data_IF_195748361220
#
_entry.id   IF_195748361220
#
_cell.length_a   1.000
_cell.length_b   1.000
_cell.length_c   1.000
_cell.angle_alpha   90.00
_cell.angle_beta   90.00
_cell.angle_gamma   90.00
#
_symmetry.space_group_name_H-M   'P 1'
#
loop_
_entity.id
_entity.type
_entity.pdbx_description
1 polymer ?
#
# COMPACT_ATOMS: atom_id res chain seq x y z
N UNK A 1 -5.01 -18.55 -4.88
CA UNK A 1 -4.89 -18.19 -5.72
C UNK A 1 -4.21 -18.61 -6.74
N UNK A 2 -4.17 -18.37 -8.20
CA UNK A 2 -3.33 -18.47 -9.79
C UNK A 2 -3.73 -17.24 -10.15
N UNK A 3 -2.47 -17.17 -11.07
CA UNK A 3 -2.17 -16.04 -12.00
C UNK A 3 -1.04 -16.82 -13.05
N UNK A 4 -1.69 -16.40 -14.18
CA UNK A 4 -0.69 -16.28 -15.63
C UNK A 4 -0.99 -15.38 -16.56
N UNK A 5 -0.32 -14.84 -17.43
CA UNK A 5 -0.18 -13.48 -17.94
C UNK A 5 0.76 -14.17 -19.27
N UNK A 6 0.29 -13.20 -21.04
CA UNK A 6 1.33 -13.41 -22.08
C UNK A 6 2.72 -13.07 -21.55
N UNK A 7 3.43 -12.87 -20.25
CA UNK A 7 4.81 -12.71 -19.86
C UNK A 7 5.37 -13.81 -19.04
N UNK A 8 5.63 -14.69 -19.37
CA UNK A 8 5.93 -15.69 -18.57
C UNK A 8 7.41 -15.60 -17.38
N UNK A 9 7.71 -14.17 -17.61
CA UNK A 9 8.42 -13.31 -16.55
C UNK A 9 7.30 -13.60 -15.34
N UNK A 10 6.28 -12.97 -15.06
CA UNK A 10 5.81 -12.57 -14.09
C UNK A 10 5.40 -14.10 -13.32
N UNK A 11 4.81 -15.40 -13.46
CA UNK A 11 4.76 -16.25 -13.51
C UNK A 11 6.06 -17.01 -12.78
N UNK A 12 6.79 -17.02 -13.44
CA UNK A 12 8.11 -17.14 -13.08
C UNK A 12 8.43 -16.87 -11.72
N UNK A 13 8.54 -15.73 -11.13
CA UNK A 13 8.63 -15.19 -10.11
C UNK A 13 7.68 -15.44 -8.97
N UNK A 14 6.30 -16.16 -9.18
CA UNK A 14 5.83 -16.48 -8.58
C UNK A 14 6.12 -17.30 -7.05
N UNK A 15 6.65 -18.46 -7.51
CA UNK A 15 6.94 -19.48 -6.53
C UNK A 15 8.11 -18.41 -5.49
N UNK A 16 8.84 -17.74 -6.10
CA UNK A 16 9.86 -16.70 -5.72
C UNK A 16 9.32 -16.29 -3.86
N UNK A 17 8.07 -15.25 -4.72
CA UNK A 17 7.54 -14.54 -3.85
C UNK A 17 6.51 -15.33 -3.16
N UNK A 18 5.58 -16.20 -3.33
CA UNK A 18 5.16 -17.20 -2.19
C UNK A 18 6.00 -17.79 -1.01
N UNK A 19 7.38 -18.11 -1.52
CA UNK A 19 8.45 -18.74 -0.15
C UNK A 19 8.44 -17.55 0.01
N UNK A 20 8.89 -16.21 -0.20
CA UNK A 20 9.40 -15.37 0.95
C UNK A 20 8.17 -15.08 2.14
N UNK A 21 6.86 -15.34 1.18
CA UNK A 21 6.01 -14.79 2.64
C UNK A 21 5.79 -15.98 3.30
N UNK A 22 6.14 -17.34 2.91
CA UNK A 22 6.10 -18.22 3.73
C UNK A 22 6.95 -18.69 5.08
N UNK A 23 7.89 -18.30 4.39
CA UNK A 23 9.14 -17.98 5.04
C UNK A 23 8.86 -17.02 6.48
N UNK A 24 7.84 -16.11 5.94
CA UNK A 24 7.56 -14.65 6.75
C UNK A 24 6.84 -14.96 7.78
N UNK A 25 5.60 -16.01 7.44
CA UNK A 25 4.21 -16.24 8.37
C UNK A 25 4.50 -17.86 9.08
N UNK A 26 4.59 -17.46 10.29
CA UNK A 26 3.98 -18.33 11.13
C UNK A 26 3.10 -18.21 11.91
N UNK A 27 3.57 -18.20 13.27
CA UNK A 27 2.61 -18.15 14.20
C UNK A 27 2.29 -16.07 14.50
N UNK A 28 3.28 -15.57 14.16
CA UNK A 28 2.97 -14.27 13.70
C UNK A 28 3.46 -13.79 12.15
N UNK A 29 3.79 -12.51 11.80
CA UNK A 29 4.31 -12.46 10.50
C UNK A 29 5.58 -12.02 11.28
N UNK A 30 6.40 -12.01 10.03
CA UNK A 30 8.01 -11.30 10.83
C UNK A 30 8.43 -10.79 8.87
N UNK A 31 9.25 -9.42 9.46
CA UNK A 31 10.65 -8.85 8.54
C UNK A 31 11.11 -10.56 7.63
N UNK A 32 11.92 -11.00 8.37
CA UNK A 32 12.71 -12.14 7.94
C UNK A 32 13.02 -13.30 9.25
N UNK A 33 12.86 -14.22 8.41
CA UNK A 33 13.48 -15.85 9.12
C UNK A 33 14.47 -15.87 9.34
N UNK A 34 15.71 -15.05 9.65
CA UNK A 34 17.16 -15.08 10.18
C UNK A 34 17.26 -14.40 10.78
N UNK A 35 17.43 -13.13 10.57
CA UNK A 35 17.79 -11.92 11.63
C UNK A 35 17.38 -11.58 12.79
N UNK A 36 16.16 -11.25 11.97
CA UNK A 36 15.18 -10.08 13.38
C UNK A 36 14.45 -11.24 13.59
N UNK A 37 13.35 -11.91 12.90
CA UNK A 37 12.19 -12.68 13.20
C UNK A 37 11.27 -11.70 14.16
N UNK A 38 10.82 -10.72 13.80
CA UNK A 38 10.07 -9.68 14.34
C UNK A 38 8.91 -9.48 13.71
N UNK A 39 7.99 -9.46 14.10
CA UNK A 39 6.38 -8.89 13.31
C UNK A 39 6.39 -6.67 13.60
N UNK A 40 7.23 -6.35 12.44
CA UNK A 40 6.91 -5.06 12.26
C UNK A 40 6.03 -4.83 11.08
N UNK A 41 5.18 -3.57 11.74
CA UNK A 41 4.28 -3.33 11.16
C UNK A 41 3.72 -2.09 9.75
N UNK A 42 5.18 -1.94 9.69
CA UNK A 42 5.35 -1.82 8.09
C UNK A 42 5.34 -3.20 7.01
N UNK A 43 6.05 -3.83 7.65
CA UNK A 43 6.33 -5.09 6.61
C UNK A 43 4.99 -6.08 6.34
N UNK A 44 4.22 -6.05 8.15
CA UNK A 44 3.18 -6.70 7.96
C UNK A 44 1.95 -6.33 7.61
N UNK A 45 1.66 -4.97 7.24
CA UNK A 45 0.71 -4.21 6.15
C UNK A 45 1.14 -4.97 4.86
N UNK A 46 1.97 -5.15 4.48
CA UNK A 46 2.08 -5.47 2.88
C UNK A 46 1.99 -7.23 3.05
N UNK A 47 2.56 -8.20 3.67
CA UNK A 47 1.90 -9.18 4.06
C UNK A 47 0.69 -9.87 4.16
N UNK A 48 0.09 -8.83 4.97
CA UNK A 48 -1.14 -9.21 4.77
C UNK A 48 -2.01 -8.90 4.02
N UNK A 49 -1.78 -8.22 3.00
CA UNK A 49 -2.36 -7.33 1.87
C UNK A 49 -2.08 -8.42 0.80
N UNK A 50 -0.68 -9.04 0.64
CA UNK A 50 -0.74 -10.55 -0.05
C UNK A 50 -1.67 -11.69 0.27
N UNK A 51 -1.60 -11.56 1.98
CA UNK A 51 -2.40 -12.79 2.03
C UNK A 51 -3.57 -12.83 2.13
N UNK A 52 -4.25 -11.17 1.84
CA UNK A 52 -6.12 -11.51 1.50
C UNK A 52 -5.81 -11.35 -0.21
N UNK A 53 -4.97 -11.00 -0.90
CA UNK A 53 -5.25 -11.76 -2.14
C UNK A 53 -5.05 -12.85 -2.27
N UNK A 54 -4.32 -13.70 -2.06
CA UNK A 54 -3.86 -15.36 -1.84
C UNK A 54 -4.73 -16.51 -1.32
N UNK A 55 -5.51 -16.33 -0.28
CA UNK A 55 -5.83 -16.93 0.57
C UNK A 55 -7.44 -16.24 0.98
N UNK A 56 -8.34 -17.01 1.61
CA UNK A 56 -9.47 -16.49 2.73
C UNK A 56 -9.29 -16.31 4.00
N UNK A 57 -8.52 -17.14 4.20
CA UNK A 57 -7.95 -17.12 5.77
C UNK A 57 -6.68 -15.69 5.83
N UNK A 58 -7.78 -14.93 7.25
CA UNK A 58 -7.48 -13.75 7.57
C UNK A 58 -6.85 -13.72 9.34
N UNK A 59 -6.65 -14.86 9.57
CA UNK A 59 -6.59 -15.56 10.91
C UNK A 59 -5.00 -14.37 11.54
N UNK A 60 -4.19 -14.84 11.07
CA UNK A 60 -3.30 -14.27 10.74
C UNK A 60 -3.12 -12.76 11.12
N UNK A 61 -3.84 -12.00 9.96
CA UNK A 61 -3.77 -10.23 9.38
C UNK A 61 -4.52 -9.67 10.75
N UNK A 62 -6.06 -10.67 11.03
CA UNK A 62 -6.57 -9.81 12.41
C UNK A 62 -5.50 -10.17 13.80
N UNK A 63 -4.76 -11.31 14.13
CA UNK A 63 -3.94 -11.75 14.81
C UNK A 63 -3.36 -10.05 15.22
N UNK A 64 -2.27 -9.77 14.10
CA UNK A 64 -1.86 -8.55 14.16
C UNK A 64 -2.07 -7.50 14.66
N UNK A 65 -2.89 -7.04 13.45
CA UNK A 65 -4.07 -5.79 14.06
C UNK A 65 -4.14 -6.24 16.04
N UNK A 66 -5.22 -7.04 16.31
CA UNK A 66 -5.10 -6.83 17.58
C UNK A 66 -3.89 -6.65 18.69
N UNK A 67 -2.66 -7.48 17.62
CA UNK A 67 -1.24 -7.41 18.46
C UNK A 67 -0.37 -5.71 18.10
N UNK A 68 -0.72 -5.48 17.40
CA UNK A 68 -0.66 -4.18 17.27
C UNK A 68 -1.07 -3.19 17.93
N UNK A 69 -2.59 -3.33 17.96
CA UNK A 69 -3.66 -2.69 19.41
C UNK A 69 -2.40 -2.69 20.76
N UNK A 70 -2.98 -3.68 21.04
CA UNK A 70 -2.42 -4.30 22.06
C UNK A 70 -0.97 -3.34 22.65
N UNK A 71 -0.30 -3.19 21.70
CA UNK A 71 1.25 -2.56 21.59
C UNK A 71 1.26 -1.34 21.99
N UNK A 72 0.12 -0.07 22.11
CA UNK A 72 0.07 0.62 21.85
C UNK A 72 0.58 1.48 23.21
N UNK A 73 1.54 2.78 23.08
CA UNK A 73 2.03 3.04 24.81
C UNK A 73 1.44 4.31 24.88
N UNK A 74 1.68 5.11 26.11
CA UNK A 74 1.36 5.91 26.72
C UNK A 74 1.27 7.18 25.77
N UNK A 75 1.84 7.39 24.96
CA UNK A 75 2.34 8.80 23.59
C UNK A 75 1.10 8.29 23.57
N UNK A 76 -0.18 7.40 22.52
CA UNK A 76 -0.81 7.11 21.44
C UNK A 76 -0.05 6.56 20.61
N UNK A 77 1.62 6.02 20.10
CA UNK A 77 1.81 5.36 19.31
C UNK A 77 1.74 3.68 19.72
N UNK A 78 1.79 3.11 18.48
CA UNK A 78 2.16 1.43 18.61
C UNK A 78 3.68 1.53 18.72
N UNK A 79 4.48 0.20 19.36
CA UNK A 79 5.39 -0.18 19.06
C UNK A 79 5.80 -0.64 17.73
N UNK A 80 6.84 -0.49 17.07
CA UNK A 80 7.33 -0.11 15.09
C UNK A 80 7.10 -2.22 15.30
N UNK A 81 7.07 -2.86 16.47
CA UNK A 81 7.30 -4.50 16.36
C UNK A 81 6.87 -5.08 17.83
N UNK A 82 5.95 -6.12 17.37
CA UNK A 82 5.06 -6.19 18.66
C UNK A 82 4.81 -7.93 18.30
N UNK A 83 5.15 -9.32 19.43
CA UNK A 83 5.37 -8.88 20.23
C UNK A 83 6.75 -8.46 20.85
N UNK A 84 7.39 -7.60 21.90
CA UNK A 84 9.27 -7.63 21.56
C UNK A 84 9.08 -7.18 23.88
N UNK A 85 10.04 -7.53 23.64
CA UNK A 85 10.72 -7.21 24.98
C UNK A 85 11.61 -5.74 25.04
N UNK A 86 11.88 -5.48 23.91
CA UNK A 86 12.40 -4.29 23.46
C UNK A 86 11.71 -3.22 23.04
N UNK A 87 11.14 -2.39 23.73
CA UNK A 87 10.43 -1.40 23.24
C UNK A 87 11.29 -0.52 22.45
N UNK A 88 10.43 -0.65 21.19
CA UNK A 88 10.78 0.58 19.51
C UNK A 88 9.97 1.06 19.39
N UNK A 89 10.33 2.25 18.47
CA UNK A 89 8.84 2.76 18.10
C UNK A 89 9.67 3.69 16.68
N UNK A 90 8.78 3.60 15.37
CA UNK A 90 8.80 4.26 14.39
C UNK A 90 7.51 4.61 13.74
N UNK A 91 7.71 5.91 14.14
CA UNK A 91 6.14 6.42 14.07
C UNK A 91 5.71 6.56 13.01
N UNK A 92 6.06 6.17 11.57
CA UNK A 92 5.55 6.14 10.63
C UNK A 92 4.80 4.69 10.66
N UNK A 93 5.38 4.01 11.51
CA UNK A 93 4.73 2.41 11.21
C UNK A 93 3.03 2.47 12.18
N UNK A 94 3.09 3.37 13.46
CA UNK A 94 1.57 3.27 13.72
C UNK A 94 0.68 4.28 12.89
N UNK A 95 1.23 4.70 11.80
CA UNK A 95 0.06 5.28 10.36
C UNK A 95 -0.43 4.03 9.33
N UNK A 96 1.18 3.30 9.65
CA UNK A 96 0.63 2.13 8.79
C UNK A 96 -0.23 1.31 9.40
N UNK A 97 -0.13 0.78 10.62
CA UNK A 97 -1.50 0.10 11.60
C UNK A 97 -3.09 1.04 10.90
N UNK A 98 -3.31 2.06 10.61
CA UNK A 98 -4.53 2.97 10.55
C UNK A 98 -4.58 2.11 9.31
N UNK A 99 -3.75 1.95 8.48
CA UNK A 99 -3.74 1.49 7.25
C UNK A 99 -3.94 0.12 7.16
N UNK A 100 -3.74 -0.78 7.91
CA UNK A 100 -3.75 -1.97 7.82
C UNK A 100 -5.13 -2.44 8.24
N UNK A 101 -5.90 -1.37 9.00
CA UNK A 101 -6.99 -1.42 9.74
C UNK A 101 -8.02 -1.44 8.61
N UNK A 102 -7.61 -0.26 7.53
CA UNK A 102 -8.67 0.44 6.89
C UNK A 102 -8.33 -0.67 5.55
N UNK A 103 -7.53 -1.45 4.90
CA UNK A 103 -7.11 -2.47 4.69
C UNK A 103 -8.29 -4.06 4.75
N UNK A 104 -7.98 -3.80 5.64
CA UNK A 104 -9.02 -5.21 7.00
C UNK A 104 -10.30 -4.79 6.79
N UNK A 105 -10.63 -3.32 6.78
CA UNK A 105 -12.44 -3.27 6.43
C UNK A 105 -12.61 -3.53 5.31
N UNK A 106 -11.98 -2.94 4.29
CA UNK A 106 -11.61 -3.27 2.58
C UNK A 106 -12.07 -4.98 2.59
N UNK A 107 -11.07 -5.91 2.85
CA UNK A 107 -11.02 -6.98 2.26
C UNK A 107 -11.36 -8.08 2.74
N UNK A 108 -12.47 -8.22 3.93
CA UNK A 108 -12.87 -9.26 5.04
C UNK A 108 -13.91 -8.69 5.47
N UNK A 109 -13.88 -7.31 5.90
CA UNK A 109 -14.98 -6.76 6.78
C UNK A 109 -15.61 -7.66 7.70
N UNK A 110 -15.84 -6.77 9.09
CA UNK A 110 -15.93 -7.26 10.54
C UNK A 110 -16.52 -5.65 11.40
N UNK A 111 -17.54 -5.18 11.04
CA UNK A 111 -18.01 -4.11 11.73
C UNK A 111 -17.85 -3.97 12.93
N UNK A 112 -18.05 -4.50 13.43
CA UNK A 112 -17.71 -5.02 14.99
C UNK A 112 -16.73 -5.28 15.94
N UNK A 113 -15.67 -5.79 14.83
CA UNK A 113 -14.39 -5.91 14.87
C UNK A 113 -13.42 -4.85 14.96
N UNK A 114 -13.34 -4.05 13.50
CA UNK A 114 -13.09 -2.85 13.20
C UNK A 114 -13.39 -1.71 14.24
N UNK A 115 -14.78 -1.40 14.46
CA UNK A 115 -15.05 -0.34 15.76
C UNK A 115 -14.22 -0.87 17.12
N UNK A 116 -13.98 -2.19 17.38
CA UNK A 116 -13.25 -1.91 18.43
C UNK A 116 -11.93 -1.84 18.32
N UNK A 117 -11.43 -1.30 17.48
CA UNK A 117 -10.06 -1.24 17.08
C UNK A 117 -9.99 0.91 16.44
N UNK A 118 -10.41 1.03 16.21
CA UNK A 118 -10.84 2.29 16.12
C UNK A 118 -10.44 3.35 17.26
N UNK A 119 -10.59 2.98 18.07
CA UNK A 119 -10.34 4.22 19.92
C UNK A 119 -8.80 3.79 19.52
N UNK A 120 -7.79 2.89 19.26
CA UNK A 120 -6.49 2.84 18.83
C UNK A 120 -6.22 3.74 17.79
N UNK A 121 -6.42 3.68 16.37
CA UNK A 121 -6.32 4.19 15.49
C UNK A 121 -6.50 5.90 15.62
N UNK A 122 -7.87 6.07 16.47
CA UNK A 122 -8.04 7.63 16.72
C UNK A 122 -7.05 8.05 17.30
N UNK A 123 -5.87 7.34 18.46
CA UNK A 123 -5.40 7.60 19.31
C UNK A 123 -4.18 7.96 18.88
N UNK A 124 -3.29 7.26 17.16
CA UNK A 124 -2.46 7.47 16.46
C UNK A 124 -2.73 8.72 15.87
N UNK A 125 -3.81 8.31 15.57
CA UNK A 125 -3.98 10.09 14.60
C UNK A 125 -3.57 11.30 15.62
N UNK A 126 -4.26 11.24 16.80
CA UNK A 126 -4.28 12.24 18.31
C UNK A 126 -2.49 12.30 18.66
N UNK A 127 -2.42 11.58 18.43
CA UNK A 127 -1.25 11.36 19.00
C UNK A 127 0.10 12.06 18.20
N UNK A 128 0.11 11.68 16.34
CA UNK A 128 0.84 12.47 15.41
C UNK A 128 0.29 14.19 15.54
N UNK A 129 -0.99 14.41 15.39
CA UNK A 129 -1.29 15.58 15.38
C UNK A 129 -0.96 16.73 16.88
N UNK A 130 -0.27 16.06 17.72
CA UNK A 130 0.26 17.34 18.79
C UNK A 130 1.73 17.04 18.71
N UNK A 131 2.55 16.70 17.74
CA UNK A 131 3.85 17.18 17.21
C UNK A 131 3.57 18.00 15.95
N UNK A 132 2.51 18.49 15.68
CA UNK A 132 1.97 19.83 15.18
C UNK A 132 3.67 20.73 15.47
N UNK A 133 4.00 21.95 13.92
CA UNK A 133 4.88 22.94 14.43
C UNK A 133 3.92 24.17 14.41
N UNK A 134 4.70 25.30 14.15
CA UNK A 134 3.58 26.70 14.04
C UNK A 134 3.28 26.59 12.63
N UNK A 135 3.57 25.79 11.92
CA UNK A 135 3.22 25.98 10.73
C UNK A 135 1.79 24.66 10.30
N UNK A 136 1.80 24.36 11.03
CA UNK A 136 1.13 23.26 11.50
C UNK A 136 1.09 21.95 10.92
N UNK A 137 2.55 21.59 10.16
CA UNK A 137 2.51 20.32 9.71
C UNK A 137 3.24 19.59 10.79
N UNK A 138 3.46 18.25 10.73
CA UNK A 138 3.81 17.63 11.76
C UNK A 138 5.89 17.16 11.96
N UNK A 139 5.82 17.72 12.90
CA UNK A 139 7.62 17.39 13.26
C UNK A 139 7.28 16.04 13.22
N UNK A 140 8.84 15.48 13.12
CA UNK A 140 9.40 14.22 13.28
C UNK A 140 9.15 13.84 14.52
N UNK A 141 8.10 13.30 15.03
CA UNK A 141 7.64 12.88 16.33
C UNK A 141 9.03 11.93 16.54
N UNK A 142 9.05 11.65 18.24
CA UNK A 142 10.15 11.26 18.86
C UNK A 142 10.43 9.74 18.65
N UNK A 143 11.54 9.11 17.85
CA UNK A 143 11.61 7.25 17.36
C UNK A 143 12.13 7.60 16.34
N UNK A 144 12.39 6.66 15.54
CA UNK A 144 12.91 6.14 14.31
C UNK A 144 11.84 6.37 13.23
N UNK A 145 12.25 7.66 12.92
CA UNK A 145 11.16 7.65 11.75
C UNK A 145 11.31 7.24 10.20
N UNK A 146 11.80 5.68 10.14
CA UNK A 146 11.70 5.22 8.91
C UNK A 146 10.65 5.53 8.03
N UNK A 147 11.23 5.45 6.66
CA UNK A 147 10.44 5.25 5.38
C UNK A 147 10.48 4.28 4.54
N UNK A 148 11.96 4.39 4.12
CA UNK A 148 12.69 3.58 3.37
C UNK A 148 14.29 3.31 3.24
N UNK A 149 14.88 1.91 2.29
CA UNK A 149 16.30 2.19 2.23
C UNK A 149 17.29 2.73 1.73
N UNK A 150 15.96 4.25 1.40
CA UNK A 150 16.75 5.16 0.02
C UNK A 150 18.35 4.70 0.03
N UNK A 151 18.84 4.94 -0.84
CA UNK A 151 20.93 5.44 -0.66
C UNK A 151 21.09 6.56 0.10
N UNK A 152 20.24 7.44 -0.43
CA UNK A 152 20.15 8.95 0.02
C UNK A 152 20.36 9.16 1.16
N UNK A 153 19.21 8.46 1.82
CA UNK A 153 18.31 8.88 2.95
C UNK A 153 19.60 8.08 4.34
N UNK A 154 19.63 8.78 5.33
CA UNK A 154 20.50 8.36 6.48
C UNK A 154 19.29 7.36 7.19
N UNK A 155 20.13 6.13 7.64
CA UNK A 155 18.81 5.01 8.55
C UNK A 155 17.46 5.25 7.93
N UNK A 156 17.26 5.46 6.59
CA UNK A 156 16.07 5.03 5.54
C UNK A 156 14.91 6.33 6.54
N UNK A 157 15.39 7.38 7.15
CA UNK A 157 14.84 8.73 7.59
C UNK A 157 14.76 9.72 6.40
N UNK A 158 13.69 10.26 5.96
CA UNK A 158 13.74 10.68 4.76
C UNK A 158 14.12 12.57 5.18
N UNK A 159 14.33 13.28 4.18
CA UNK A 159 15.14 14.65 4.66
C UNK A 159 14.12 15.47 5.69
N UNK A 160 14.79 15.99 6.59
CA UNK A 160 13.95 16.78 7.55
C UNK A 160 13.36 15.60 8.28
N UNK A 161 13.18 14.41 8.55
CA UNK A 161 12.47 14.21 8.74
C UNK A 161 12.34 13.11 10.72
N UNK A 162 13.50 13.78 11.28
CA UNK A 162 14.03 13.30 12.13
C UNK A 162 13.51 14.56 13.09
N UNK A 163 13.97 15.75 13.12
CA UNK A 163 13.13 16.68 13.95
C UNK A 163 12.59 17.81 13.47
N UNK A 164 12.08 17.35 11.92
CA UNK A 164 12.18 18.88 11.20
C UNK A 164 10.53 18.56 10.73
N UNK A 165 10.03 18.86 9.55
CA UNK A 165 9.67 18.94 8.84
C UNK A 165 9.46 18.20 7.43
N UNK A 166 9.12 16.40 7.34
CA UNK A 166 9.40 15.95 6.15
C UNK A 166 8.03 15.97 5.10
N UNK A 167 7.88 15.64 3.96
CA UNK A 167 7.09 15.79 2.96
C UNK A 167 6.41 14.28 3.18
N UNK A 168 7.22 13.76 3.09
CA UNK A 168 7.16 12.29 2.91
C UNK A 168 5.87 11.65 4.02
N UNK A 169 6.53 12.37 5.41
CA UNK A 169 5.82 11.62 6.58
C UNK A 169 4.43 12.55 6.49
N UNK A 170 4.63 14.01 6.05
CA UNK A 170 3.01 14.65 6.29
C UNK A 170 2.51 13.88 5.03
N UNK A 171 2.53 13.55 4.28
CA UNK A 171 1.50 13.06 3.39
C UNK A 171 1.08 11.55 3.43
N UNK A 172 2.50 10.95 4.21
CA UNK A 172 1.59 9.64 5.05
C UNK A 172 0.53 9.67 5.70
N UNK A 173 0.51 11.03 7.27
CA UNK A 173 -0.33 11.04 8.06
C UNK A 173 -1.36 12.02 7.33
N UNK A 174 -1.77 12.75 6.12
CA UNK A 174 -2.58 12.62 5.10
C UNK A 174 -3.05 11.25 4.56
N UNK A 175 -2.48 10.42 4.01
CA UNK A 175 -3.08 9.25 3.46
C UNK A 175 -3.78 8.62 5.08
N UNK A 176 -3.63 8.84 6.21
CA UNK A 176 -3.87 7.65 7.10
C UNK A 176 -5.18 8.71 7.96
N UNK A 177 -5.03 9.96 7.48
CA UNK A 177 -6.24 10.80 8.17
C UNK A 177 -7.90 10.61 7.00
N UNK A 178 -7.25 10.22 5.70
CA UNK A 178 -8.16 9.69 4.43
C UNK A 178 -8.56 8.37 4.78
N UNK A 179 -7.87 7.02 4.60
CA UNK A 179 -8.30 5.83 5.76
C UNK A 179 -9.06 6.25 6.97
N UNK A 180 -9.07 7.08 8.09
CA UNK A 180 -9.88 7.01 9.45
C UNK A 180 -10.91 7.89 8.54
N UNK A 181 -11.10 8.61 7.95
CA UNK A 181 -12.25 9.45 7.85
C UNK A 181 -13.40 8.65 6.61
N UNK A 182 -12.64 7.73 6.29
CA UNK A 182 -13.52 6.44 5.34
C UNK A 182 -14.05 5.42 6.41
N UNK A 183 -13.52 4.79 7.08
CA UNK A 183 -13.81 3.79 7.93
C UNK A 183 -14.66 4.40 8.51
N UNK A 184 -14.45 5.66 9.97
CA UNK A 184 -15.31 6.67 10.44
C UNK A 184 -17.02 6.25 9.43
N UNK A 185 -16.82 7.00 8.21
CA UNK A 185 -18.06 6.65 7.52
C UNK A 185 -18.80 5.28 7.50
N UNK A 186 -17.93 4.25 7.49
CA UNK A 186 -18.55 2.96 7.05
C UNK A 186 -18.87 2.41 8.44
N UNK A 187 -18.65 3.23 9.60
CA UNK A 187 -19.12 2.61 11.03
C UNK A 187 -20.23 3.68 11.14
N UNK A 188 -20.92 4.54 10.20
CA UNK A 188 -21.56 5.16 10.91
C UNK A 188 -21.12 6.35 12.04
N UNK A 189 -20.45 7.22 11.68
CA UNK A 189 -19.52 7.95 12.66
C UNK A 189 -19.34 9.63 12.19
N UNK A 190 -20.23 9.94 11.23
CA UNK A 190 -20.11 11.18 10.60
C UNK A 190 -19.30 12.55 10.64
N UNK A 191 -19.59 12.62 12.65
CA UNK A 191 -18.58 13.72 12.98
C UNK A 191 -17.45 13.60 12.74
N UNK A 192 -16.99 12.41 13.45
CA UNK A 192 -15.58 11.84 13.33
C UNK A 192 -15.13 12.02 12.23
N UNK A 193 -15.56 11.54 10.53
CA UNK A 193 -15.30 11.50 9.86
C UNK A 193 -14.73 12.65 8.89
N UNK A 194 -15.82 13.97 9.29
CA UNK A 194 -15.60 15.48 8.97
C UNK A 194 -14.51 15.91 9.64
N UNK A 195 -14.44 15.50 11.39
CA UNK A 195 -12.74 16.02 11.63
C UNK A 195 -12.26 15.56 11.18
N UNK A 196 -11.69 14.22 10.30
CA UNK A 196 -10.52 13.61 9.92
C UNK A 196 -10.43 14.87 8.44
N UNK A 197 -11.58 14.71 7.89
CA UNK A 197 -11.79 15.27 6.17
C UNK A 197 -11.24 16.91 6.71
N UNK A 198 -11.68 17.69 7.72
CA UNK A 198 -11.54 18.92 8.19
C UNK A 198 -9.33 19.16 8.16
N UNK A 199 -8.57 17.79 9.03
CA UNK A 199 -7.50 18.27 9.53
C UNK A 199 -6.97 17.50 8.09
N UNK A 200 -7.69 16.40 7.22
CA UNK A 200 -6.65 16.14 6.09
C UNK A 200 -6.40 17.75 5.24
N UNK A 201 -7.71 18.32 4.97
CA UNK A 201 -7.80 19.51 4.32
C UNK A 201 -6.83 20.69 4.55
N UNK A 202 -6.78 20.85 5.90
CA UNK A 202 -5.91 21.81 6.35
C UNK A 202 -4.03 21.40 5.96
N UNK A 203 -4.01 20.18 6.67
CA UNK A 203 -2.95 19.52 5.79
C UNK A 203 -2.50 19.94 4.87
N UNK A 204 -3.15 19.11 4.21
CA UNK A 204 -3.17 19.40 1.98
C UNK A 204 -2.63 20.70 2.20
N UNK A 205 -3.41 21.61 2.38
CA UNK A 205 -2.99 23.47 2.49
C UNK A 205 -1.42 23.22 2.60
N UNK A 206 -1.20 22.76 3.92
CA UNK A 206 0.39 23.23 4.06
C UNK A 206 1.48 22.45 3.73
N UNK A 207 0.83 20.96 3.56
CA UNK A 207 2.09 20.69 2.72
C UNK A 207 1.87 20.79 0.99
N UNK A 208 0.98 21.78 0.76
CA UNK A 208 1.19 22.17 -0.58
C UNK A 208 1.86 23.40 -0.99
N UNK A 209 1.75 24.17 0.40
CA UNK A 209 2.37 25.60 0.32
C UNK A 209 3.83 25.06 0.61
N UNK A 210 4.19 24.46 1.37
CA UNK A 210 5.62 24.03 1.47
C UNK A 210 6.91 23.63 0.68
N UNK A 211 6.00 22.14 0.58
CA UNK A 211 6.68 21.16 -0.61
C UNK A 211 6.73 21.49 -1.80
N UNK A 212 5.31 21.86 -2.72
CA UNK A 212 5.44 22.30 -3.92
C UNK A 212 6.03 23.13 -4.49
N UNK A 213 6.55 22.35 -5.42
CA UNK A 213 7.74 23.28 -5.68
C UNK A 213 7.07 23.77 -7.68
N UNK A 214 7.05 25.41 -7.93
CA UNK A 214 6.18 25.43 -8.81
C UNK A 214 7.01 25.71 -10.13
N UNK A 215 8.49 25.62 -10.11
CA UNK A 215 9.51 25.91 -11.15
C UNK A 215 9.27 24.49 -11.71
N UNK A 216 9.98 23.22 -10.74
CA UNK A 216 10.30 22.04 -11.10
C UNK A 216 8.43 21.44 -11.38
N UNK A 217 7.44 21.73 -10.93
CA UNK A 217 6.07 21.27 -10.76
C UNK A 217 6.38 19.59 -9.86
N UNK A 218 6.78 19.65 -8.91
CA UNK A 218 6.62 18.44 -8.20
C UNK A 218 7.03 18.38 -7.04
N UNK A 219 6.63 17.42 -6.05
CA UNK A 219 6.67 17.98 -4.57
C UNK A 219 8.14 17.72 -4.24
N UNK A 220 8.98 18.04 -3.41
CA UNK A 220 10.14 18.53 -2.90
C UNK A 220 10.15 17.13 -1.38
N UNK A 221 10.93 16.80 -0.87
CA UNK A 221 10.79 15.86 -0.07
C UNK A 221 11.38 17.18 1.51
N UNK A 222 11.58 18.06 1.22
CA UNK A 222 11.90 19.24 2.23
C UNK A 222 11.39 20.46 2.26
N UNK A 223 11.31 21.53 3.09
CA UNK A 223 10.92 22.93 2.64
C UNK A 223 12.29 23.84 1.95
N UNK A 224 13.13 22.85 1.66
CA UNK A 224 14.11 24.29 0.60
C UNK A 224 14.45 24.03 -0.15
N UNK A 225 14.13 23.01 -0.69
CA UNK A 225 13.32 22.45 -2.00
C UNK A 225 14.98 21.35 -2.51
N UNK A 226 15.76 21.28 -2.08
CA UNK A 226 16.62 20.32 -2.24
C UNK A 226 16.67 18.85 -2.99
N UNK A 227 15.88 18.47 -2.06
CA UNK A 227 15.77 16.82 -2.81
C UNK A 227 14.36 16.67 -3.12
N UNK A 228 13.60 15.51 -3.88
CA UNK A 228 12.94 15.06 -4.33
C UNK A 228 12.55 13.14 -4.44
N UNK A 229 11.49 12.75 -4.30
CA UNK A 229 11.59 11.28 -3.95
C UNK A 229 10.35 11.02 -4.73
N UNK A 230 10.71 9.62 -5.50
CA UNK A 230 9.48 8.63 -5.73
C UNK A 230 8.58 8.61 -4.96
N UNK A 231 9.01 8.88 -2.97
CA UNK A 231 7.78 8.29 -2.17
C UNK A 231 7.12 9.90 -2.03
N UNK A 232 7.48 11.17 -2.22
CA UNK A 232 6.73 12.29 -1.91
C UNK A 232 5.85 12.19 -3.07
N UNK A 233 5.82 11.98 -4.09
CA UNK A 233 5.07 11.75 -5.69
C UNK A 233 3.85 10.87 -5.18
N UNK A 234 4.20 9.73 -5.16
CA UNK A 234 3.82 8.42 -4.97
C UNK A 234 2.71 9.11 -3.41
N UNK A 235 3.04 9.47 -2.56
CA UNK A 235 1.93 9.32 -1.38
C UNK A 235 0.69 11.08 -1.23
N UNK A 236 1.49 11.86 -2.34
CA UNK A 236 0.85 12.89 -2.77
C UNK A 236 -0.30 12.22 -3.48
N UNK A 237 -0.13 11.45 -4.14
CA UNK A 237 -1.15 11.12 -5.51
C UNK A 237 -1.97 10.08 -4.44
N UNK A 238 -1.26 9.13 -3.89
CA UNK A 238 -2.64 8.31 -3.27
C UNK A 238 -3.36 8.52 -2.03
N UNK A 239 -2.86 9.72 -1.95
CA UNK A 239 -4.01 10.83 -0.70
C UNK A 239 -5.37 11.20 -1.34
N UNK A 240 -4.88 11.17 -2.98
CA UNK A 240 -6.63 12.15 -3.44
C UNK A 240 -6.52 13.27 -2.50
N UNK A 241 -5.69 14.28 -2.38
CA UNK A 241 -6.14 15.67 -1.96
C UNK A 241 -5.91 16.76 -2.56
N UNK A 242 -4.98 16.61 -3.68
CA UNK A 242 -4.21 17.62 -4.01
C UNK A 242 -5.11 18.05 -5.64
N UNK A 243 -4.51 19.27 -5.88
CA UNK A 243 -4.94 19.83 -7.66
C UNK A 243 -4.59 18.77 -8.25
N UNK A 244 -5.34 18.93 -9.52
CA UNK A 244 -5.43 18.27 -10.45
C UNK A 244 -4.08 18.69 -11.35
N UNK A 245 -3.58 19.69 -11.33
CA UNK A 245 -2.42 20.37 -11.43
C UNK A 245 -1.20 19.71 -11.18
N UNK A 246 -1.25 19.76 -9.38
CA UNK A 246 0.13 19.19 -8.79
C UNK A 246 -0.23 17.57 -9.04
N UNK A 247 -1.31 16.84 -9.15
CA UNK A 247 -1.39 14.92 -9.03
C UNK A 247 -0.89 15.10 -10.52
N UNK A 248 -0.81 16.05 -11.69
CA UNK A 248 -0.11 15.81 -12.87
C UNK A 248 1.46 15.58 -13.11
N UNK A 249 1.80 16.96 -12.34
CA UNK A 249 3.39 17.41 -11.87
C UNK A 249 4.23 16.06 -11.31
N UNK A 250 3.13 16.17 -9.92
CA UNK A 250 3.91 14.25 -9.55
C UNK A 250 3.70 13.69 -10.55
N UNK A 251 3.01 13.05 -10.91
CA UNK A 251 2.83 11.64 -12.15
C UNK A 251 4.00 11.82 -12.80
N UNK A 252 3.95 13.33 -13.49
CA UNK A 252 4.87 13.07 -14.92
C UNK A 252 6.41 13.21 -14.16
N UNK A 253 6.47 13.84 -13.06
CA UNK A 253 8.22 13.64 -12.41
C UNK A 253 7.98 12.17 -11.86
N UNK A 254 7.32 11.40 -11.73
CA UNK A 254 7.28 9.93 -11.53
C UNK A 254 7.87 9.27 -12.59
N UNK A 255 7.28 9.92 -14.17
CA UNK A 255 7.85 9.06 -14.71
C UNK A 255 8.56 9.53 -15.72
N UNK A 256 9.43 10.78 -15.52
CA UNK A 256 10.29 11.65 -16.64
C UNK A 256 11.34 11.69 -16.00
N UNK A 257 11.17 12.28 -14.67
CA UNK A 257 12.33 12.84 -13.37
C UNK A 257 13.62 12.04 -13.32
N UNK A 258 14.59 12.09 -13.90
CA UNK A 258 15.58 11.03 -13.60
C UNK A 258 16.77 11.32 -11.95
N UNK A 259 16.22 12.26 -11.22
CA UNK A 259 16.49 12.75 -10.29
C UNK A 259 16.17 12.49 -9.21
N UNK A 260 14.87 11.70 -9.45
CA UNK A 260 14.38 11.57 -8.13
C UNK A 260 14.77 10.33 -7.24
N UNK A 261 15.34 10.83 -5.68
CA UNK A 261 15.78 9.21 -4.93
C UNK A 261 14.34 8.70 -5.15
N UNK A 262 15.12 7.35 -5.54
CA UNK A 262 14.15 5.92 -5.77
C UNK A 262 13.53 5.30 -4.68
N UNK A 263 12.78 4.66 -4.66
CA UNK A 263 11.80 3.99 -3.90
C UNK A 263 12.28 2.33 -3.86
N UNK A 264 12.69 1.96 -2.81
CA UNK A 264 13.34 0.76 -3.06
C UNK A 264 12.34 -0.51 -2.65
N UNK A 265 12.43 -1.60 -2.44
CA UNK A 265 11.18 -3.26 -2.22
C UNK A 265 10.08 -2.77 -1.66
N UNK A 266 10.23 -2.49 -0.27
CA UNK A 266 9.41 -1.89 0.86
C UNK A 266 8.23 -0.52 0.21
N UNK A 267 8.94 0.85 -0.36
CA UNK A 267 8.10 1.65 -1.07
C UNK A 267 7.65 1.55 -2.13
N UNK A 268 8.09 0.59 -2.98
CA UNK A 268 7.59 0.41 -4.20
C UNK A 268 6.24 -0.51 -4.24
N UNK A 269 5.48 -1.00 -3.05
CA UNK A 269 4.17 -1.33 -3.12
C UNK A 269 3.32 -0.61 -3.96
N UNK A 270 4.07 0.91 -2.86
CA UNK A 270 3.35 2.01 -2.93
C UNK A 270 3.17 2.88 -4.25
N UNK A 271 4.19 3.03 -4.78
CA UNK A 271 4.35 3.60 -6.31
C UNK A 271 3.85 2.15 -7.42
N UNK A 272 3.86 1.10 -6.91
CA UNK A 272 2.76 0.31 -7.99
C UNK A 272 1.03 0.59 -7.76
N UNK A 273 0.88 0.85 -6.50
CA UNK A 273 -0.28 1.24 -6.18
C UNK A 273 -0.52 2.51 -7.07
N UNK A 274 0.67 3.78 -6.89
CA UNK A 274 0.21 4.89 -7.50
C UNK A 274 0.15 4.69 -9.34
N UNK A 275 0.95 3.87 -9.98
CA UNK A 275 1.11 3.67 -11.05
C UNK A 275 -0.72 3.04 -11.72
N UNK A 276 -1.42 2.10 -10.36
CA UNK A 276 -2.49 1.75 -10.84
C UNK A 276 -3.73 2.68 -10.67
N UNK A 277 -3.57 3.79 -9.87
CA UNK A 277 -4.24 5.19 -9.90
C UNK A 277 -4.15 5.82 -11.60
N UNK A 278 -2.91 6.27 -12.26
CA UNK A 278 -2.63 6.46 -12.82
C UNK A 278 -2.46 5.54 -14.38
N UNK A 279 -3.07 4.50 -14.44
CA UNK A 279 -3.39 3.86 -15.26
C UNK A 279 -2.25 3.76 -16.54
N UNK A 280 -0.85 3.69 -15.60
CA UNK A 280 0.10 3.17 -16.32
C UNK A 280 0.57 1.73 -16.35
N UNK A 281 0.51 0.62 -17.27
CA UNK A 281 0.71 -0.85 -16.98
C UNK A 281 2.53 -1.04 -17.25
N UNK A 282 2.65 0.23 -18.54
CA UNK A 282 3.77 -0.62 -18.88
C UNK A 282 4.92 0.45 -17.11
N UNK A 283 4.53 1.40 -16.52
CA UNK A 283 5.58 1.88 -15.45
C UNK A 283 5.35 0.69 -14.46
N UNK A 284 4.16 0.02 -14.20
CA UNK A 284 4.01 -1.32 -13.03
C UNK A 284 4.98 -2.33 -13.79
N UNK A 285 5.05 -2.86 -14.62
CA UNK A 285 5.99 -3.58 -15.68
C UNK A 285 7.14 -3.39 -15.39
N UNK A 286 7.68 -2.28 -15.91
CA UNK A 286 9.16 -1.65 -15.56
C UNK A 286 9.73 -1.99 -14.36
N UNK A 287 8.72 -1.58 -13.38
CA UNK A 287 9.52 -1.78 -11.64
C UNK A 287 9.46 -2.93 -11.30
N UNK A 288 8.57 -3.78 -11.86
CA UNK A 288 8.70 -5.50 -11.50
C UNK A 288 9.76 -5.95 -12.06
N UNK A 289 10.90 -5.29 -13.02
CA UNK A 289 12.10 -5.89 -13.78
C UNK A 289 12.75 -6.67 -12.08
N UNK A 290 12.68 -5.76 -11.16
CA UNK A 290 13.70 -6.28 -9.96
C UNK A 290 13.46 -8.01 -9.60
N UNK A 291 12.36 -8.04 -9.55
CA UNK A 291 11.64 -9.17 -9.25
C UNK A 291 11.84 -10.35 -10.09
N UNK A 292 11.83 -9.93 -11.63
CA UNK A 292 12.21 -10.95 -12.82
C UNK A 292 13.58 -11.35 -12.49
N UNK A 293 14.65 -10.51 -12.35
CA UNK A 293 15.98 -11.36 -12.55
C UNK A 293 16.35 -11.93 -10.93
N UNK A 294 15.69 -11.84 -9.74
CA UNK A 294 15.69 -12.79 -8.86
C UNK A 294 16.16 -14.32 -9.24
N UNK A 295 15.46 -14.63 -9.76
CA UNK A 295 15.73 -16.10 -10.36
C UNK A 295 17.28 -16.34 -10.72
N UNK A 296 17.87 -15.49 -11.77
CA UNK A 296 18.85 -15.68 -11.78
C UNK A 296 20.34 -14.95 -11.32
N UNK A 297 19.68 -14.20 -10.42
CA UNK A 297 20.63 -14.08 -9.81
C UNK A 297 20.82 -15.31 -8.14
N UNK A 298 20.26 -16.44 -8.52
CA UNK A 298 20.13 -16.96 -7.75
C UNK A 298 19.10 -17.22 -6.52
N UNK A 299 18.65 -16.23 -6.14
CA UNK A 299 17.50 -15.80 -5.02
C UNK A 299 16.12 -16.66 -4.75
N UNK A 300 16.14 -17.49 -4.06
CA UNK A 300 15.26 -18.62 -3.63
C UNK A 300 13.96 -17.99 -3.10
N UNK A 301 13.83 -16.51 -2.40
CA UNK A 301 12.76 -15.80 -1.83
C UNK A 301 13.23 -14.19 -2.08
N UNK A 302 12.46 -12.82 -1.73
CA UNK A 302 12.81 -12.06 -1.87
C UNK A 302 13.49 -11.22 -0.83
N UNK A 303 14.48 -10.07 -1.28
CA UNK A 303 15.11 -10.11 -0.43
C UNK A 303 14.70 -7.97 0.45
N UNK A 304 15.46 -7.98 1.14
CA UNK A 304 14.79 -6.65 2.00
C UNK A 304 15.24 -5.54 1.51
N UNK A 305 16.66 -5.45 0.39
CA UNK A 305 16.70 -4.23 -0.70
C UNK A 305 17.55 -4.88 -1.87
N UNK A 306 17.29 -3.85 -2.62
CA UNK A 306 18.54 -4.33 -3.96
C UNK A 306 19.57 -4.80 -3.18
N UNK A 307 20.36 -5.68 -4.16
CA UNK A 307 21.54 -6.05 -3.59
C UNK A 307 22.53 -4.92 -3.75
N UNK A 308 23.54 -4.51 -3.09
CA UNK A 308 23.99 -5.86 -1.61
C UNK A 308 22.78 -5.67 -0.79
N UNK A 309 22.47 -6.59 -0.28
CA UNK A 309 21.22 -6.63 1.19
C UNK A 309 21.43 -7.45 1.88
N UNK A 310 21.52 -7.16 3.34
CA UNK A 310 21.19 -8.14 4.90
C UNK A 310 20.50 -9.12 4.71
N UNK A 311 19.37 -9.33 4.04
CA UNK A 311 18.29 -10.49 4.60
C UNK A 311 17.66 -10.41 2.83
N UNK A 312 18.00 -11.98 2.67
CA UNK A 312 17.97 -12.60 1.19
C UNK A 312 16.58 -13.16 1.13
N UNK A 313 15.66 -13.38 2.46
CA UNK A 313 14.34 -13.14 2.68
C UNK A 313 13.75 -12.70 3.55
N UNK A 314 12.57 -11.49 2.97
CA UNK A 314 11.96 -10.67 3.98
C UNK A 314 10.70 -10.75 2.97
N UNK A 315 9.71 -10.46 4.18
CA UNK A 315 8.32 -10.26 3.77
C UNK A 315 7.90 -9.37 2.84
N UNK A 316 8.06 -8.51 3.18
CA UNK A 316 7.49 -6.84 2.48
C UNK A 316 7.87 -7.31 1.04
N UNK A 317 8.75 -7.80 0.63
CA UNK A 317 9.11 -8.56 -0.88
C UNK A 317 8.39 -9.01 -1.70
N UNK A 318 7.28 -9.73 -0.78
CA UNK A 318 6.51 -10.64 -1.77
C UNK A 318 5.46 -9.74 -2.39
N UNK A 319 5.35 -8.45 -2.31
CA UNK A 319 4.05 -7.51 -2.40
C UNK A 319 4.36 -7.72 -4.19
N UNK A 320 4.70 -8.42 -4.94
CA UNK A 320 4.28 -8.10 -6.64
C UNK A 320 2.96 -9.84 -6.72
N UNK A 321 2.85 -10.49 -5.32
CA UNK A 321 2.10 -11.14 -5.45
C UNK A 321 0.53 -10.53 -5.42
N UNK A 322 0.68 -9.50 -4.21
CA UNK A 322 -0.31 -8.92 -4.30
C UNK A 322 -1.09 -8.13 -6.13
N UNK A 323 -0.09 -7.63 -6.66
CA UNK A 323 0.09 -6.68 -7.61
C UNK A 323 -0.44 -7.38 -9.36
N UNK A 324 -0.37 -8.66 -9.18
CA UNK A 324 -0.71 -9.70 -10.20
C UNK A 324 -2.35 -9.49 -10.04
N UNK A 325 -3.15 -10.00 -8.79
CA UNK A 325 -4.26 -10.17 -8.93
C UNK A 325 -5.04 -8.74 -8.33
N UNK A 326 -4.60 -8.06 -7.92
CA UNK A 326 -5.17 -7.02 -7.31
C UNK A 326 -5.06 -5.65 -8.47
N UNK A 327 -4.16 -5.68 -9.15
CA UNK A 327 -3.52 -4.36 -10.01
C UNK A 327 -3.02 -5.01 -11.63
N UNK A 328 -3.16 -5.95 -12.32
CA UNK A 328 -3.24 -6.72 -13.12
C UNK A 328 -4.18 -7.00 -13.77
N UNK A 329 -4.48 -8.38 -13.05
CA UNK A 329 -5.77 -8.75 -13.17
C UNK A 329 -7.01 -7.89 -12.71
N UNK A 330 -6.58 -7.08 -11.80
CA UNK A 330 -7.30 -5.71 -11.31
C UNK A 330 -8.59 -5.98 -10.46
N UNK A 331 -8.65 -7.34 -9.87
CA UNK A 331 -9.44 -7.82 -8.85
C UNK A 331 -9.27 -6.98 -7.35
N UNK A 332 -10.48 -6.13 -7.21
CA UNK A 332 -10.41 -5.68 -5.87
C UNK A 332 -11.64 -5.18 -5.18
N UNK A 333 -12.38 -4.76 -3.69
CA UNK A 333 -13.06 -4.59 -3.11
C UNK A 333 -13.75 -3.82 -3.48
N UNK A 334 -15.07 -3.44 -3.91
CA UNK A 334 -16.12 -2.49 -4.63
C UNK A 334 -16.30 -1.65 -3.32
N UNK A 335 -16.05 -2.10 -1.98
CA UNK A 335 -16.52 -1.63 -0.73
C UNK A 335 -15.96 -2.05 0.90
N UNK A 336 -16.66 -1.83 1.33
CA UNK A 336 -16.90 -2.31 2.66
C UNK A 336 -16.88 -3.85 2.40
N UNK A 337 -15.98 -4.74 3.51
CA UNK A 337 -15.69 -5.97 3.38
C UNK A 337 -15.78 -7.29 2.16
N UNK A 338 -15.65 -6.19 1.00
CA UNK A 338 -15.66 -6.99 -0.32
C UNK A 338 -17.00 -7.20 -0.76
N UNK A 339 -17.74 -6.56 -0.05
CA UNK A 339 -19.33 -7.00 -0.58
C UNK A 339 -19.72 -6.46 -1.96
N UNK A 340 -19.15 -5.87 -2.54
CA UNK A 340 -18.65 -5.85 -4.02
C UNK A 340 -17.55 -6.08 -4.71
N UNK A 341 -17.46 -6.47 -5.82
CA UNK A 341 -16.21 -6.69 -6.03
C UNK A 341 -15.93 -5.14 -7.72
N UNK A 342 -15.01 -4.33 -7.59
CA UNK A 342 -14.55 -3.88 -9.10
C UNK A 342 -13.57 -4.00 -9.07
N UNK A 343 -13.71 -4.87 -11.05
CA UNK A 343 -12.43 -4.99 -11.74
C UNK A 343 -12.35 -4.05 -12.54
N UNK A 344 -10.81 -3.94 -12.76
CA UNK A 344 -10.04 -3.05 -13.24
C UNK A 344 -8.72 -3.57 -13.87
N UNK A 345 -8.46 -4.31 -15.15
CA UNK A 345 -7.64 -5.06 -15.10
C UNK A 345 -6.59 -3.94 -16.24
N UNK A 346 -5.36 -3.91 -16.31
CA UNK A 346 -4.05 -3.36 -16.28
C UNK A 346 -2.76 -4.13 -17.46
N UNK A 347 -3.56 -4.46 -18.47
CA UNK A 347 -2.97 -5.07 -19.26
C UNK A 347 -1.70 -4.80 -20.07
N UNK A 348 -1.62 -3.59 -20.29
CA UNK A 348 -0.71 -2.60 -21.48
C UNK A 348 -0.53 -3.46 -22.40
N UNK A 349 1.14 -3.73 -22.50
CA UNK A 349 1.53 -4.54 -23.83
C UNK A 349 1.66 -6.04 -23.16
N UNK A 350 0.82 -6.61 -22.18
CA UNK A 350 0.53 -7.91 -22.33
C UNK A 350 -0.92 -8.06 -23.54
N UNK A 351 -1.02 -9.53 -23.61
CA UNK A 351 -1.95 -9.92 -24.66
C UNK A 351 -3.11 -10.62 -23.85
N UNK A 352 -2.51 -11.29 -22.93
CA UNK A 352 -3.13 -12.20 -22.14
C UNK A 352 -3.45 -12.03 -20.46
N UNK A 353 -4.43 -12.23 -20.01
CA UNK A 353 -4.33 -12.25 -17.66
C UNK A 353 -5.28 -13.41 -17.70
N UNK A 354 -5.05 -14.14 -16.74
CA UNK A 354 -6.07 -15.18 -16.53
C UNK A 354 -5.32 -15.67 -14.83
N UNK A 355 -6.47 -15.59 -14.21
CA UNK A 355 -6.23 -15.70 -12.63
C UNK A 355 -7.49 -16.13 -11.58
N UNK A 356 -7.31 -16.44 -10.71
CA UNK A 356 -8.37 -16.86 -9.71
C UNK A 356 -7.72 -16.01 -8.08
N UNK A 357 -8.51 -15.24 -7.64
CA UNK A 357 -8.51 -14.95 -6.65
C UNK A 357 -9.74 -15.15 -5.37
N UNK A 358 -8.97 -16.04 -3.97
CA UNK A 358 -10.14 -16.19 -3.18
C UNK A 358 -11.14 -15.25 -2.59
N UNK A 359 -11.93 -15.50 -2.14
CA UNK A 359 -13.02 -14.07 -1.53
C UNK A 359 -14.13 -15.06 -0.56
N UNK A 360 -14.11 -14.35 0.58
CA UNK A 360 -14.86 -15.10 1.82
C UNK A 360 -16.27 -15.62 1.30
N UNK A 361 -16.85 -15.27 -0.30
CA UNK A 361 -17.77 -15.95 -0.83
C UNK A 361 -17.95 -17.47 -1.49
N UNK A 362 -16.72 -17.57 -2.31
CA UNK A 362 -16.00 -18.14 -2.96
C UNK A 362 -14.92 -17.64 -4.38
N UNK A 363 -14.67 -18.22 -4.96
CA UNK A 363 -13.71 -17.95 -5.76
C UNK A 363 -14.10 -16.54 -6.98
N UNK A 364 -13.15 -15.64 -7.15
CA UNK A 364 -13.23 -14.77 -8.83
C UNK A 364 -12.60 -14.94 -9.40
N UNK A 365 -13.06 -15.23 -10.55
CA UNK A 365 -11.74 -15.92 -11.50
C UNK A 365 -11.96 -14.39 -12.82
N UNK A 366 -10.98 -14.39 -13.20
CA UNK A 366 -10.60 -13.82 -14.58
C UNK A 366 -10.10 -14.19 -15.97
N UNK A 367 -10.65 -14.60 -17.03
CA UNK A 367 -9.74 -15.21 -18.04
C UNK A 367 -9.94 -13.62 -19.33
N UNK A 368 -9.23 -13.21 -19.78
CA UNK A 368 -8.73 -11.83 -19.95
C UNK A 368 -7.87 -11.52 -21.03
N UNK A 369 -8.51 -11.45 -22.16
CA UNK A 369 -7.81 -10.99 -23.54
C UNK A 369 -7.58 -9.65 -24.03
N UNK A 370 -7.03 -8.67 -24.63
CA UNK A 370 -6.32 -7.32 -25.32
C UNK A 370 -6.96 -8.13 -26.92
N UNK A 371 -7.60 -7.87 -27.32
CA UNK A 371 -8.26 -7.35 -28.82
C UNK A 371 -8.11 -6.38 -29.26
N UNK A 372 -7.64 -5.81 -30.39
CA UNK A 372 -7.94 -4.51 -31.42
C UNK A 372 -8.15 -3.13 -29.94
N UNK A 373 -7.39 -3.39 -29.20
CA UNK A 373 -7.18 -2.23 -27.96
C UNK A 373 -8.65 -2.55 -27.12
N UNK A 374 -9.77 -3.47 -26.95
CA UNK A 374 -10.32 -3.82 -25.62
C UNK A 374 -9.74 -5.04 -25.59
N UNK A 375 -10.34 -4.96 -23.99
CA UNK A 375 -10.39 -6.26 -23.15
C UNK A 375 -11.72 -6.98 -23.10
N UNK A 376 -11.49 -7.73 -23.68
CA UNK A 376 -12.55 -9.13 -23.63
C UNK A 376 -11.92 -10.68 -22.88
N UNK A 377 -13.31 -10.95 -22.38
CA UNK A 377 -12.99 -12.59 -21.90
C UNK A 377 -14.18 -12.60 -21.02
N UNK A 378 -13.70 -13.41 -19.70
CA UNK A 378 -15.06 -14.15 -19.15
C UNK A 378 -14.75 -14.03 -17.10
N UNK A 379 -15.61 -13.65 -16.66
CA UNK A 379 -15.48 -13.30 -15.47
C UNK A 379 -16.17 -14.38 -14.27
N UNK A 380 -16.14 -14.72 -13.90
CA UNK A 380 -16.96 -15.41 -12.58
C UNK A 380 -16.68 -15.57 -11.10
N UNK A 381 -17.82 -14.88 -10.99
CA UNK A 381 -18.18 -14.79 -9.32
C UNK A 381 -19.09 -15.44 -8.21
N UNK A 382 -18.55 -15.58 -7.25
CA UNK A 382 -19.13 -16.61 -6.36
C UNK A 382 -20.62 -16.54 -6.35
N UNK A 383 -21.92 -16.51 -5.94
CA UNK A 383 -22.72 -17.02 -5.33
C UNK A 383 -22.92 -16.00 -4.65
N UNK A 384 -24.22 -14.79 -5.08
CA UNK A 384 -24.56 -13.80 -3.89
C UNK A 384 -23.31 -12.11 -3.89
N UNK A 385 -22.11 -12.37 -4.89
CA UNK A 385 -21.24 -11.50 -5.45
C UNK A 385 -21.82 -10.41 -6.60
N UNK A 386 -21.91 -9.43 -6.39
CA UNK A 386 -22.27 -8.54 -7.54
C UNK A 386 -21.18 -7.68 -7.60
N UNK A 387 -20.94 -7.01 -8.79
CA UNK A 387 -19.97 -5.96 -9.09
C UNK A 387 -19.73 -5.28 -10.26
N UNK A 388 -18.32 -4.88 -10.32
CA UNK A 388 -18.20 -3.88 -11.93
C UNK A 388 -17.16 -4.40 -12.76
N UNK A 389 -16.75 -4.43 -13.94
CA UNK A 389 -15.88 -4.58 -14.64
C UNK A 389 -15.81 -2.89 -15.54
N UNK A 390 -15.00 -2.88 -15.54
CA UNK A 390 -14.24 -1.27 -15.94
C UNK A 390 -12.99 -1.53 -16.97
N UNK A 391 -13.20 -0.77 -18.24
CA UNK A 391 -11.77 -0.91 -18.81
C UNK A 391 -12.16 0.62 -19.99
N UNK A 392 -11.38 1.37 -19.72
CA UNK A 392 -11.50 3.09 -19.70
C UNK A 392 -12.45 3.53 -19.30
N UNK A 393 -13.30 3.90 -20.74
CA UNK A 393 -14.74 4.29 -20.28
C UNK A 393 -16.19 3.35 -19.94
N UNK A 394 -15.57 1.92 -20.83
CA UNK A 394 -16.19 1.00 -20.70
C UNK A 394 -16.62 0.76 -19.20
N UNK A 395 -18.30 0.15 -19.02
CA UNK A 395 -18.57 -0.38 -17.67
C UNK A 395 -19.37 -1.39 -17.55
N UNK A 396 -19.37 -2.56 -17.53
CA UNK A 396 -19.67 -3.77 -17.40
C UNK A 396 -20.74 -4.13 -15.98
N UNK A 397 -21.69 -4.28 -15.91
CA UNK A 397 -22.17 -4.52 -14.50
C UNK A 397 -22.10 -6.08 -14.43
N UNK A 398 -21.18 -6.77 -12.88
CA UNK A 398 -21.36 -8.09 -12.99
C UNK A 398 -22.45 -8.72 -11.95
N UNK A 399 -22.87 -9.62 -12.11
CA UNK A 399 -23.76 -10.79 -11.38
C UNK A 399 -23.15 -12.04 -10.84
N UNK A 400 -23.46 -12.80 -9.95
CA UNK A 400 -23.17 -13.90 -9.73
C UNK A 400 -22.90 -15.33 -11.14
N UNK A 401 -22.35 -15.99 -10.64
CA UNK A 401 -22.16 -16.73 -11.58
C UNK A 401 -20.91 -16.43 -12.76
N UNK A 402 -20.81 -17.27 -14.17
CA UNK A 402 -20.03 -16.64 -15.44
C UNK A 402 -20.62 -15.76 -15.94
N UNK A 403 -20.15 -15.03 -16.62
CA UNK A 403 -20.25 -13.96 -17.51
C UNK A 403 -19.27 -13.54 -18.10
N UNK A 404 -19.38 -12.99 -19.59
CA UNK A 404 -18.54 -12.29 -20.68
C UNK A 404 -18.80 -10.42 -20.42
N UNK A 405 -17.14 -10.17 -20.49
CA UNK A 405 -16.87 -8.85 -20.25
C UNK A 405 -16.27 -8.21 -21.24
#
# INVERSE_FOLDING_TARGET
AQFQASDPRLERAIPILLRGLQMCAHETYFDCPYYEQMMYVGDTRLEALVTYAITADDRLPRKALAMFDASRLGSGLTQSRYPSHVRQVIPPFSLWYVGMLSDHALWRGNREWVAKLMPGARGVLDAFLSYRNEQGLIAGPPGWNFMDWSHEWSSGIPPQGDFGASAVINQLMLLALGWAAELEVWLGEPELAQRWERLAARLAGQIAATFWDPDCRRFSDDSTHSQASEHAQALAILSGRFSVEMVNGAARSLLEDADLTRATIYMRHYLLETFRLLGRPDAVLDRLKLWFDLEAAGLKTTPETPEPTRSDCHGWGSTPLYHTLATLLGIRPGGFGFESVDIRPMLGTLTTLRGCMPHPKGMIEANLRRENGQIHGTVTLPDGLSGVFRDGAREVRLHDGKQEV
#
